data_IF_542224056724
#
_entry.id   IF_542224056724
#
_cell.length_a   1.000
_cell.length_b   1.000
_cell.length_c   1.000
_cell.angle_alpha   90.00
_cell.angle_beta   90.00
_cell.angle_gamma   90.00
#
_symmetry.space_group_name_H-M   'P 1'
#
loop_
_entity.id
_entity.type
_entity.pdbx_description
1 polymer ?
#
# COMPACT_ATOMS: atom_id res chain seq x y z
N UNK A 1 -7.33 61.97 15.73
CA UNK A 1 -8.39 61.17 16.05
C UNK A 1 -7.87 60.18 15.12
N UNK A 2 -7.39 58.91 14.94
CA UNK A 2 -7.40 57.85 13.75
C UNK A 2 -8.26 56.46 14.13
N UNK A 3 -9.07 56.50 13.38
CA UNK A 3 -9.69 55.27 13.23
C UNK A 3 -8.96 54.28 13.38
N UNK A 4 -8.66 53.20 14.14
CA UNK A 4 -8.16 51.68 14.05
C UNK A 4 -9.69 50.75 13.27
N UNK A 5 -9.53 50.41 12.06
CA UNK A 5 -10.43 49.68 11.60
C UNK A 5 -9.78 48.35 12.46
N UNK A 6 -11.09 47.39 13.01
CA UNK A 6 -11.02 46.18 13.54
C UNK A 6 -11.24 45.69 11.89
N UNK A 7 -10.04 44.41 11.74
CA UNK A 7 -10.26 43.35 10.75
C UNK A 7 -11.00 42.34 11.50
N UNK A 8 -12.14 42.12 11.11
CA UNK A 8 -12.34 41.11 11.94
C UNK A 8 -12.45 39.35 10.75
N UNK A 9 -11.47 38.88 11.06
CA UNK A 9 -11.47 37.39 10.64
C UNK A 9 -12.31 36.61 10.85
N UNK A 10 -12.99 36.38 9.68
CA UNK A 10 -14.25 35.45 9.48
C UNK A 10 -13.19 34.41 9.31
N UNK A 11 -13.50 33.14 10.22
CA UNK A 11 -13.00 31.56 10.33
C UNK A 11 -14.10 31.06 9.33
N UNK A 12 -14.01 30.68 8.36
CA UNK A 12 -15.23 29.63 7.58
C UNK A 12 -14.57 28.48 8.19
N UNK A 13 -15.33 27.73 8.13
CA UNK A 13 -14.49 25.78 9.09
C UNK A 13 -14.94 25.30 7.46
N UNK A 14 -13.83 24.79 7.17
CA UNK A 14 -13.86 23.88 6.00
C UNK A 14 -15.05 22.75 6.22
N UNK A 15 -16.34 22.69 5.77
CA UNK A 15 -16.60 21.28 5.63
C UNK A 15 -16.22 20.08 4.95
N UNK A 16 -15.47 19.77 5.52
CA UNK A 16 -14.76 18.03 5.13
C UNK A 16 -16.54 17.01 4.92
N UNK A 17 -16.34 17.31 3.21
CA UNK A 17 -17.84 16.27 2.60
C UNK A 17 -17.19 15.04 3.24
N UNK A 18 -17.95 14.05 4.02
CA UNK A 18 -18.12 12.67 3.96
C UNK A 18 -17.76 11.85 3.16
N UNK A 19 -17.00 10.61 3.17
CA UNK A 19 -16.87 9.69 1.80
C UNK A 19 -17.98 8.66 1.75
N UNK A 20 -18.74 8.29 0.66
CA UNK A 20 -19.79 7.70 0.89
C UNK A 20 -19.52 6.09 1.32
N UNK A 21 -18.64 5.76 1.60
CA UNK A 21 -18.47 4.36 2.26
C UNK A 21 -17.80 4.97 3.89
N UNK A 22 -17.56 6.25 4.55
CA UNK A 22 -17.47 6.66 6.04
C UNK A 22 -17.87 5.73 6.60
N UNK A 23 -19.25 5.28 6.62
CA UNK A 23 -20.14 4.44 7.00
C UNK A 23 -20.17 3.03 7.18
N UNK A 24 -19.19 2.37 6.46
CA UNK A 24 -19.26 0.90 6.04
C UNK A 24 -18.02 0.33 6.40
N UNK A 25 -18.14 -0.78 7.56
CA UNK A 25 -16.62 -1.17 8.33
C UNK A 25 -16.13 -1.69 7.32
N UNK A 26 -14.88 -2.08 7.49
CA UNK A 26 -13.66 -2.67 6.75
C UNK A 26 -13.61 -4.07 7.36
N UNK A 27 -14.14 -5.18 6.70
CA UNK A 27 -14.12 -6.52 7.18
C UNK A 27 -12.86 -7.12 7.67
N UNK A 28 -11.65 -6.71 6.91
CA UNK A 28 -10.35 -7.27 7.67
C UNK A 28 -10.20 -6.72 8.69
N UNK A 29 -9.24 -8.20 9.64
CA UNK A 29 -9.16 -7.93 11.18
C UNK A 29 -7.69 -7.26 10.69
N UNK A 30 -7.13 -6.51 11.80
CA UNK A 30 -6.15 -5.47 12.36
C UNK A 30 -5.42 -6.16 13.50
N UNK A 31 -4.45 -6.27 13.63
CA UNK A 31 -3.81 -6.39 14.96
C UNK A 31 -3.81 -5.71 15.94
N UNK A 32 -3.84 -6.01 17.51
CA UNK A 32 -4.75 -4.60 17.84
C UNK A 32 -4.05 -3.53 18.51
N UNK A 33 -2.48 -3.63 18.07
CA UNK A 33 -1.88 -1.99 17.72
C UNK A 33 -2.39 -1.43 16.43
N UNK A 34 -2.99 -1.61 15.70
CA UNK A 34 -3.17 -1.11 14.49
C UNK A 34 -4.64 -0.37 14.11
N UNK A 35 -4.68 0.45 13.28
CA UNK A 35 -5.82 1.08 12.55
C UNK A 35 -5.68 1.30 11.00
N UNK A 36 -6.93 1.42 10.14
CA UNK A 36 -6.71 1.66 9.22
C UNK A 36 -6.68 3.06 8.56
N UNK A 37 -5.51 3.20 7.37
CA UNK A 37 -5.13 4.62 7.08
C UNK A 37 -6.09 4.42 5.73
N UNK A 38 -6.63 5.48 5.61
CA UNK A 38 -6.67 5.92 3.73
C UNK A 38 -5.79 6.58 2.94
N UNK A 39 -5.86 5.19 1.81
CA UNK A 39 -4.84 5.48 1.19
C UNK A 39 -5.25 6.88 0.00
N UNK A 40 -5.39 7.75 0.27
CA UNK A 40 -6.06 8.80 -0.63
C UNK A 40 -5.52 8.83 -2.60
N UNK A 41 -4.22 8.26 -2.86
CA UNK A 41 -3.79 8.40 -4.44
C UNK A 41 -4.25 7.08 -4.95
N UNK A 42 -5.34 6.11 -4.09
CA UNK A 42 -6.18 5.48 -4.66
C UNK A 42 -7.21 4.85 -4.61
N UNK A 43 -7.71 6.27 -3.60
CA UNK A 43 -9.09 6.05 -3.28
C UNK A 43 -10.10 6.92 -3.72
N UNK A 44 -11.35 6.56 -4.23
CA UNK A 44 -11.98 7.57 -5.25
C UNK A 44 -13.63 7.44 -4.84
N UNK A 45 -14.30 8.45 -4.70
CA UNK A 45 -15.51 8.18 -4.39
C UNK A 45 -16.81 8.51 -5.95
N UNK A 46 -15.45 9.33 -6.60
CA UNK A 46 -16.13 9.52 -7.92
C UNK A 46 -17.36 10.41 -8.25
N UNK A 47 -17.67 11.12 -7.07
CA UNK A 47 -18.85 12.42 -6.67
C UNK A 47 -18.48 14.00 -7.47
N UNK A 48 -18.11 13.27 -8.95
CA UNK A 48 -17.89 14.64 -9.96
C UNK A 48 -18.07 14.71 -10.92
N UNK A 49 -17.88 15.16 -11.97
CA UNK A 49 -17.96 15.47 -13.82
C UNK A 49 -16.97 14.82 -14.49
N UNK A 50 -16.21 14.22 -15.20
CA UNK A 50 -15.19 14.20 -16.36
C UNK A 50 -14.18 13.39 -15.78
N UNK A 51 -13.10 13.32 -16.52
CA UNK A 51 -11.97 13.05 -15.78
C UNK A 51 -10.83 14.24 -15.90
N UNK A 52 -11.57 14.85 -14.91
CA UNK A 52 -11.00 16.32 -14.38
C UNK A 52 -9.38 16.24 -13.87
N UNK A 53 -9.05 17.03 -13.00
CA UNK A 53 -7.76 17.16 -12.05
C UNK A 53 -7.94 16.28 -10.81
N UNK A 54 -8.97 16.50 -10.35
CA UNK A 54 -9.01 14.77 -9.35
C UNK A 54 -9.17 13.63 -9.78
N UNK A 55 -9.30 13.24 -11.00
CA UNK A 55 -9.55 11.80 -11.73
C UNK A 55 -8.15 12.06 -11.78
N UNK A 56 -7.21 12.59 -12.68
CA UNK A 56 -6.06 12.47 -13.57
C UNK A 56 -5.39 12.96 -12.40
N UNK A 57 -5.28 12.85 -10.94
CA UNK A 57 -4.51 12.88 -9.78
C UNK A 57 -4.18 11.79 -9.52
N UNK A 58 -5.06 10.71 -9.58
CA UNK A 58 -5.38 9.28 -8.96
C UNK A 58 -5.24 8.42 -10.16
N UNK A 59 -5.36 8.71 -11.72
CA UNK A 59 -5.82 7.51 -12.54
C UNK A 59 -5.45 7.70 -13.96
N UNK A 60 -5.09 6.62 -14.66
CA UNK A 60 -4.97 7.18 -16.11
C UNK A 60 -6.04 6.35 -16.84
N UNK A 61 -6.76 7.00 -17.67
CA UNK A 61 -7.88 6.61 -18.32
C UNK A 61 -7.03 5.10 -19.95
N UNK A 62 -6.44 4.51 -19.37
CA UNK A 62 -5.54 3.58 -20.10
C UNK A 62 -4.91 2.60 -19.24
N UNK A 63 -4.71 1.49 -20.17
CA UNK A 63 -3.57 0.39 -19.63
C UNK A 63 -2.35 0.69 -19.33
N UNK A 64 -1.60 0.64 -18.64
CA UNK A 64 -0.21 0.99 -18.26
C UNK A 64 0.77 0.92 -18.76
N UNK A 65 0.32 0.36 -20.19
CA UNK A 65 1.61 0.19 -21.15
C UNK A 65 0.71 0.24 -22.55
N UNK A 66 1.45 -0.17 -23.80
CA UNK A 66 0.98 -0.34 -24.78
C UNK A 66 0.17 -1.48 -25.26
N UNK A 67 -0.01 -2.17 -24.57
CA UNK A 67 -1.10 -3.38 -24.85
C UNK A 67 -2.44 -2.89 -24.98
N UNK A 68 -3.33 -3.13 -26.06
CA UNK A 68 -4.58 -3.05 -26.62
C UNK A 68 -5.56 -3.65 -26.12
N UNK A 69 -5.56 -4.73 -24.93
CA UNK A 69 -6.33 -6.00 -24.35
C UNK A 69 -6.09 -7.02 -24.86
N UNK A 70 -7.18 -7.91 -24.33
CA UNK A 70 -7.00 -9.28 -24.81
C UNK A 70 -8.21 -9.65 -26.04
N UNK A 71 -8.11 -10.93 -26.48
CA UNK A 71 -9.38 -11.38 -27.72
C UNK A 71 -9.61 -9.85 -28.49
N UNK A 72 -10.66 -9.86 -28.52
CA UNK A 72 -11.61 -8.70 -29.33
C UNK A 72 -11.19 -7.37 -28.63
N UNK A 73 -10.71 -7.52 -27.99
CA UNK A 73 -10.28 -5.99 -26.48
C UNK A 73 -10.07 -5.30 -27.64
N UNK A 74 -10.57 -3.61 -27.79
CA UNK A 74 -9.54 -2.91 -27.93
C UNK A 74 -9.86 -1.79 -26.94
N UNK A 75 -9.03 -1.34 -26.15
CA UNK A 75 -9.03 0.14 -25.03
C UNK A 75 -8.85 1.20 -26.15
N UNK A 76 -10.01 1.64 -25.52
CA UNK A 76 -10.30 3.07 -25.65
C UNK A 76 -10.69 4.10 -24.66
N UNK A 77 -9.84 5.54 -24.61
CA UNK A 77 -10.27 6.19 -23.68
C UNK A 77 -11.56 7.27 -23.06
N UNK A 78 -12.28 7.11 -24.44
CA UNK A 78 -13.65 7.56 -24.32
C UNK A 78 -14.61 6.42 -23.72
N UNK A 79 -14.33 5.22 -24.05
CA UNK A 79 -14.74 3.92 -23.24
C UNK A 79 -14.88 4.40 -21.62
N UNK A 80 -14.29 5.66 -20.78
CA UNK A 80 -14.82 5.53 -19.62
C UNK A 80 -14.72 6.93 -19.15
N UNK A 81 -15.30 7.16 -18.45
CA UNK A 81 -15.96 8.73 -17.68
C UNK A 81 -16.40 8.48 -16.64
N UNK A 82 -16.14 10.00 -15.72
CA UNK A 82 -17.18 10.26 -14.34
C UNK A 82 -18.64 11.04 -14.64
N UNK A 83 -19.49 10.05 -14.07
CA UNK A 83 -20.90 10.60 -14.22
C UNK A 83 -21.44 9.98 -13.07
N UNK A 84 -23.12 10.89 -12.50
CA UNK A 84 -23.46 10.92 -11.65
C UNK A 84 -23.23 9.98 -10.65
N UNK A 85 -22.09 10.43 -9.70
CA UNK A 85 -21.57 9.59 -9.13
C UNK A 85 -20.82 8.09 -8.79
N UNK A 86 -20.66 8.41 -10.53
CA UNK A 86 -19.80 6.91 -10.96
C UNK A 86 -18.41 7.13 -11.71
N UNK A 87 -17.08 6.48 -11.69
CA UNK A 87 -16.67 5.90 -12.50
C UNK A 87 -17.41 4.90 -13.42
N UNK A 88 -17.77 5.24 -14.67
CA UNK A 88 -18.40 4.48 -15.79
C UNK A 88 -17.56 3.82 -16.67
N UNK A 89 -16.94 2.57 -16.84
CA UNK A 89 -16.26 1.78 -17.99
C UNK A 89 -17.71 1.02 -19.22
N UNK A 90 -17.49 1.63 -19.57
CA UNK A 90 -18.31 1.18 -20.98
C UNK A 90 -17.66 0.08 -22.09
N UNK A 91 -19.00 -0.35 -22.77
CA UNK A 91 -18.09 -0.99 -24.03
C UNK A 91 -19.08 -0.40 -25.62
N UNK A 92 -18.42 -0.46 -26.48
CA UNK A 92 -18.86 -0.29 -28.07
C UNK A 92 -18.34 -0.98 -28.82
N UNK A 93 -19.04 -1.50 -29.92
CA UNK A 93 -18.48 -2.08 -31.33
C UNK A 93 -17.84 -1.25 -31.97
N UNK A 94 -16.67 -2.07 -32.04
CA UNK A 94 -15.76 -1.11 -32.91
C UNK A 94 -16.01 -0.79 -34.73
N UNK A 95 -16.39 -0.13 -34.99
CA UNK A 95 -16.60 0.43 -36.48
C UNK A 95 -15.94 -0.61 -37.12
N UNK A 96 -16.55 -1.62 -38.05
CA UNK A 96 -16.25 -1.71 -39.29
C UNK A 96 -15.67 -3.12 -39.23
N UNK A 97 -15.35 -3.67 -37.88
CA UNK A 97 -14.17 -4.27 -37.27
C UNK A 97 -15.30 -5.17 -36.08
N UNK A 98 -14.89 -6.78 -36.11
CA UNK A 98 -15.48 -7.79 -35.03
C UNK A 98 -14.82 -7.43 -33.55
N UNK A 99 -13.85 -6.53 -33.56
CA UNK A 99 -13.50 -5.78 -31.76
C UNK A 99 -14.41 -5.19 -31.16
N UNK A 100 -14.08 -4.78 -29.66
CA UNK A 100 -14.90 -4.12 -29.38
C UNK A 100 -14.27 -3.07 -28.65
N UNK A 101 -14.71 -1.85 -28.62
CA UNK A 101 -13.77 -0.74 -27.58
C UNK A 101 -14.23 -1.33 -26.77
N UNK A 102 -13.73 -1.12 -25.83
CA UNK A 102 -13.89 -1.01 -24.02
C UNK A 102 -13.17 -0.26 -23.45
N UNK A 103 -13.67 0.39 -21.61
CA UNK A 103 -12.91 1.16 -20.85
C UNK A 103 -11.87 0.16 -19.90
N UNK A 104 -10.96 0.84 -19.76
CA UNK A 104 -9.62 0.61 -18.92
C UNK A 104 -9.62 2.01 -17.70
N UNK A 105 -9.01 1.69 -16.37
CA UNK A 105 -8.58 2.42 -15.43
C UNK A 105 -7.94 1.97 -15.26
N UNK A 106 -6.79 2.84 -14.86
CA UNK A 106 -4.82 2.20 -13.94
C UNK A 106 -4.74 2.97 -13.12
N UNK A 107 -4.59 2.79 -12.28
CA UNK A 107 -4.22 3.85 -10.95
C UNK A 107 -2.27 4.16 -11.38
N UNK A 108 -2.05 5.62 -11.46
CA UNK A 108 -0.86 6.34 -11.55
C UNK A 108 -0.03 5.88 -11.12
N UNK A 109 0.49 5.42 -9.70
CA UNK A 109 1.18 4.35 -8.78
C UNK A 109 0.80 2.75 -8.53
N UNK A 110 1.61 1.73 -8.10
CA UNK A 110 1.46 0.78 -7.64
C UNK A 110 1.46 0.87 -5.91
N UNK A 111 0.54 -0.54 -5.78
CA UNK A 111 0.13 -0.40 -4.59
C UNK A 111 1.31 -1.91 -4.19
N UNK A 112 1.28 -1.70 -3.15
CA UNK A 112 2.06 -3.27 -1.86
C UNK A 112 1.44 -3.72 -0.84
N UNK A 113 1.38 -4.91 -0.32
CA UNK A 113 1.32 -5.04 1.08
C UNK A 113 2.01 -4.37 1.86
N UNK A 114 1.38 -4.43 3.18
CA UNK A 114 0.09 -4.49 3.48
C UNK A 114 -0.43 -4.23 3.04
N UNK A 115 -2.15 -3.90 2.57
CA UNK A 115 -2.93 -3.25 1.90
C UNK A 115 -4.04 -3.93 1.82
N UNK A 116 -5.42 -2.83 2.19
CA UNK A 116 -7.07 -3.46 1.67
C UNK A 116 -7.34 -2.46 0.86
N UNK A 117 -7.81 -3.27 -0.02
CA UNK A 117 -8.71 -2.35 -1.09
C UNK A 117 -10.18 -3.22 -1.55
N UNK A 118 -11.16 -2.38 -1.51
CA UNK A 118 -12.74 -2.66 -1.86
C UNK A 118 -13.24 -1.09 -2.67
N UNK A 119 -13.99 -2.35 -3.98
CA UNK A 119 -14.43 -1.27 -4.60
C UNK A 119 -15.51 -1.65 -4.28
N UNK A 120 -17.08 -0.64 -4.56
CA UNK A 120 -18.37 -1.01 -5.01
C UNK A 120 -19.09 -1.04 -6.35
N UNK A 121 -19.44 -1.99 -6.87
CA UNK A 121 -19.05 -2.45 -8.42
C UNK A 121 -20.72 -3.01 -8.59
N UNK A 122 -21.37 -2.33 -9.75
CA UNK A 122 -22.31 -2.84 -10.08
C UNK A 122 -22.16 -3.64 -11.62
N UNK A 123 -21.51 -4.34 -12.03
CA UNK A 123 -20.84 -4.96 -13.11
C UNK A 123 -22.30 -5.14 -14.64
N UNK A 124 -21.58 -4.75 -15.54
CA UNK A 124 -22.44 -4.80 -17.05
C UNK A 124 -23.18 -5.89 -17.58
N UNK A 125 -23.62 -6.05 -18.21
CA UNK A 125 -25.11 -6.90 -18.60
C UNK A 125 -24.61 -7.25 -20.08
N UNK A 126 -23.07 -7.87 -20.25
CA UNK A 126 -22.20 -8.58 -21.31
C UNK A 126 -21.70 -9.62 -21.04
N UNK A 127 -21.71 -10.25 -22.45
CA UNK A 127 -20.43 -11.32 -22.41
C UNK A 127 -19.32 -10.73 -22.41
N UNK A 128 -18.94 -9.75 -22.10
CA UNK A 128 -17.69 -9.04 -21.87
C UNK A 128 -17.36 -9.28 -19.90
N UNK A 129 -16.43 -9.25 -19.88
CA UNK A 129 -15.65 -9.19 -18.22
C UNK A 129 -16.07 -8.00 -17.73
N UNK A 130 -16.61 -7.75 -16.36
CA UNK A 130 -16.52 -6.78 -15.56
C UNK A 130 -15.00 -7.12 -14.54
N UNK A 131 -14.59 -6.00 -14.94
CA UNK A 131 -12.84 -6.65 -13.77
C UNK A 131 -12.33 -5.49 -12.55
N UNK A 132 -12.31 -5.66 -11.28
CA UNK A 132 -11.01 -5.36 -10.70
C UNK A 132 -9.93 -6.35 -10.32
N UNK A 133 -9.19 -5.72 -10.49
CA UNK A 133 -8.20 -6.82 -10.89
C UNK A 133 -6.36 -6.06 -10.55
N UNK A 134 -5.13 -6.53 -10.08
CA UNK A 134 -3.95 -6.25 -9.47
C UNK A 134 -3.22 -6.84 -10.97
N UNK A 135 -1.89 -5.82 -11.42
CA UNK A 135 -1.10 -6.66 -11.83
C UNK A 135 0.35 -6.33 -11.71
N UNK A 136 1.02 -6.52 -11.40
CA UNK A 136 2.67 -6.27 -11.11
C UNK A 136 3.19 -5.73 -12.74
N UNK A 137 4.10 -4.77 -12.60
CA UNK A 137 4.42 -4.03 -14.14
C UNK A 137 5.20 -4.80 -14.60
N UNK A 138 6.00 -6.03 -14.52
CA UNK A 138 6.46 -7.17 -15.16
C UNK A 138 5.59 -8.35 -15.76
N UNK A 139 4.77 -7.64 -15.23
CA UNK A 139 3.01 -8.92 -16.09
C UNK A 139 3.04 -10.35 -15.21
N UNK A 140 3.98 -10.34 -14.18
CA UNK A 140 4.18 -11.99 -13.75
C UNK A 140 3.25 -12.19 -12.18
N UNK A 141 2.74 -11.45 -11.68
CA UNK A 141 2.01 -11.29 -10.32
C UNK A 141 0.55 -10.75 -10.63
N UNK A 142 -0.76 -11.57 -10.67
CA UNK A 142 -1.48 -10.86 -10.68
C UNK A 142 -2.73 -11.08 -9.40
N UNK A 143 -3.78 -10.16 -8.94
CA UNK A 143 -4.62 -10.86 -8.22
C UNK A 143 -6.15 -10.42 -8.15
N UNK A 144 -6.86 -10.95 -9.14
CA UNK A 144 -8.16 -10.47 -9.24
C UNK A 144 -9.48 -11.23 -8.32
N UNK A 145 -9.43 -9.70 -7.90
CA UNK A 145 -10.65 -9.34 -7.02
C UNK A 145 -12.24 -9.91 -7.33
N UNK A 146 -12.53 -9.18 -8.58
CA UNK A 146 -13.28 -9.08 -9.01
C UNK A 146 -13.43 -9.70 -10.69
N UNK A 147 -14.06 -11.01 -11.10
CA UNK A 147 -14.10 -10.98 -12.86
C UNK A 147 -15.30 -12.01 -13.18
N UNK A 148 -16.67 -11.08 -14.00
CA UNK A 148 -17.22 -11.54 -14.05
C UNK A 148 -18.27 -11.67 -15.57
N UNK A 149 -18.51 -12.22 -16.09
CA UNK A 149 -19.13 -12.18 -17.38
C UNK A 149 -20.54 -11.60 -17.23
N UNK A 150 -20.88 -10.71 -16.69
CA UNK A 150 -22.15 -10.04 -16.17
C UNK A 150 -23.21 -10.53 -16.82
N UNK A 151 -23.71 -10.65 -18.48
CA UNK A 151 -24.41 -11.07 -18.93
C UNK A 151 -24.15 -11.87 -20.01
N UNK A 152 -23.97 -13.03 -19.92
CA UNK A 152 -23.27 -14.21 -20.52
C UNK A 152 -24.94 -14.72 -20.74
N UNK A 153 -24.73 -15.30 -22.07
CA UNK A 153 -25.98 -16.41 -22.20
C UNK A 153 -25.61 -17.91 -21.33
N UNK A 154 -24.71 -18.55 -21.06
CA UNK A 154 -24.81 -18.93 -20.08
C UNK A 154 -24.99 -18.70 -18.73
N UNK A 155 -25.65 -18.72 -17.53
CA UNK A 155 -26.15 -18.58 -17.28
C UNK A 155 -25.39 -18.84 -15.69
N UNK A 156 -24.78 -20.03 -15.86
CA UNK A 156 -23.66 -20.16 -14.89
C UNK A 156 -22.36 -19.12 -14.80
N UNK A 157 -21.60 -18.63 -16.08
CA UNK A 157 -21.18 -17.87 -16.05
C UNK A 157 -21.52 -16.26 -15.87
N UNK A 158 -23.16 -16.39 -15.88
CA UNK A 158 -23.23 -14.75 -15.31
C UNK A 158 -23.55 -14.87 -13.73
N UNK A 159 -23.75 -15.66 -13.25
CA UNK A 159 -23.33 -16.08 -11.64
C UNK A 159 -22.47 -16.44 -10.90
N UNK A 160 -21.61 -17.06 -11.19
CA UNK A 160 -20.32 -16.85 -10.90
C UNK A 160 -19.24 -16.26 -11.49
N UNK A 161 -19.14 -15.60 -10.20
CA UNK A 161 -18.01 -14.08 -10.16
C UNK A 161 -16.55 -14.87 -10.41
N UNK A 162 -15.64 -14.85 -10.19
CA UNK A 162 -14.53 -15.58 -9.85
C UNK A 162 -13.57 -14.73 -9.35
N UNK A 163 -12.64 -15.16 -8.22
CA UNK A 163 -11.16 -14.14 -7.70
C UNK A 163 -10.59 -15.46 -7.82
N UNK A 164 -9.39 -14.96 -8.47
CA UNK A 164 -8.29 -15.85 -8.88
C UNK A 164 -6.72 -15.28 -8.65
N UNK A 165 -5.94 -16.07 -8.60
CA UNK A 165 -4.05 -15.37 -8.38
C UNK A 165 -3.59 -16.13 -9.75
N UNK A 166 -2.96 -15.10 -10.26
CA UNK A 166 -1.80 -15.92 -11.46
C UNK A 166 -0.73 -15.26 -11.27
N UNK A 167 0.24 -16.52 -11.09
CA UNK A 167 2.06 -16.50 -11.27
C UNK A 167 2.28 -17.23 -12.74
N UNK A 168 2.72 -15.74 -13.38
CA UNK A 168 3.29 -15.95 -14.80
C UNK A 168 4.86 -16.14 -14.81
N UNK A 169 4.84 -17.07 -15.80
CA UNK A 169 6.39 -17.20 -16.02
C UNK A 169 6.62 -16.47 -17.41
N UNK A 170 7.28 -15.34 -17.88
CA UNK A 170 7.02 -14.97 -19.05
C UNK A 170 8.67 -15.13 -19.72
N UNK A 171 8.30 -15.15 -21.54
CA UNK A 171 9.38 -15.30 -22.38
C UNK A 171 10.43 -14.10 -22.46
N UNK A 172 11.13 -13.93 -23.13
CA UNK A 172 12.27 -12.75 -23.11
C UNK A 172 10.70 -11.26 -24.35
N UNK A 173 10.13 -12.18 -24.92
CA UNK A 173 9.16 -11.32 -25.97
C UNK A 173 7.77 -11.12 -25.15
N UNK A 174 7.87 -11.40 -24.13
CA UNK A 174 6.35 -11.19 -22.49
C UNK A 174 5.26 -12.32 -23.31
N UNK A 175 5.64 -13.26 -24.14
CA UNK A 175 4.53 -14.18 -23.93
C UNK A 175 5.18 -15.11 -22.97
N UNK A 176 3.07 -15.70 -22.31
CA UNK A 176 3.32 -16.32 -21.54
C UNK A 176 4.09 -17.91 -21.72
N UNK A 177 4.90 -18.45 -21.22
CA UNK A 177 5.74 -19.45 -20.69
C UNK A 177 4.50 -20.92 -19.91
N UNK A 178 4.31 -20.10 -18.70
CA UNK A 178 3.58 -21.08 -18.23
C UNK A 178 2.55 -19.96 -16.90
N UNK A 179 1.46 -20.34 -16.75
CA UNK A 179 0.33 -20.00 -15.75
C UNK A 179 0.12 -20.60 -14.98
N UNK A 180 0.36 -20.06 -13.70
CA UNK A 180 0.20 -21.17 -12.77
C UNK A 180 -1.05 -20.38 -11.99
N UNK A 181 -2.47 -20.76 -12.03
CA UNK A 181 -3.78 -19.75 -11.65
C UNK A 181 -5.08 -20.65 -10.54
N UNK A 182 -5.00 -20.70 -9.60
CA UNK A 182 -6.52 -21.34 -9.22
C UNK A 182 -7.50 -20.56 -8.89
N UNK A 183 -8.58 -20.26 -9.53
CA UNK A 183 -9.90 -19.25 -10.27
C UNK A 183 -11.24 -20.10 -8.96
N UNK A 184 -11.32 -19.24 -8.14
CA UNK A 184 -12.43 -19.65 -7.30
C UNK A 184 -13.61 -18.89 -7.94
N UNK A 185 -15.33 -19.23 -7.42
CA UNK A 185 -15.96 -18.80 -8.34
C UNK A 185 -17.05 -19.02 -6.75
N UNK A 186 -18.21 -17.46 -6.52
CA UNK A 186 -18.57 -17.26 -6.00
C UNK A 186 -19.93 -16.81 -6.40
N UNK A 187 -21.01 -16.69 -5.62
CA UNK A 187 -22.56 -16.46 -6.03
C UNK A 187 -23.02 -14.86 -5.30
N UNK A 188 -23.84 -14.41 -5.99
CA UNK A 188 -24.77 -13.46 -5.04
C UNK A 188 -25.03 -13.83 -4.23
N UNK A 189 -24.90 -12.60 -2.34
CA UNK A 189 -26.21 -13.44 -1.35
C UNK A 189 -27.30 -12.54 -1.56
N UNK A 190 -27.40 -11.77 -2.30
CA UNK A 190 -28.57 -11.07 -2.64
C UNK A 190 -28.32 -11.24 -4.30
N UNK A 191 -29.95 -10.82 -5.02
CA UNK A 191 -30.31 -10.88 -6.31
C UNK A 191 -29.92 -11.74 -6.65
N UNK A 192 -30.33 -12.20 -8.43
CA UNK A 192 -30.06 -13.38 -9.00
C UNK A 192 -29.04 -13.63 -9.53
N UNK A 193 -28.33 -12.16 -9.90
CA UNK A 193 -27.16 -12.17 -10.69
C UNK A 193 -26.03 -10.46 -10.07
N UNK A 194 -25.24 -10.78 -10.61
CA UNK A 194 -24.11 -9.61 -9.72
C UNK A 194 -24.28 -8.22 -10.78
N UNK A 195 -24.99 -8.20 -11.52
CA UNK A 195 -25.82 -6.84 -12.83
C UNK A 195 -26.99 -6.47 -11.73
N UNK A 196 -27.72 -7.41 -11.04
CA UNK A 196 -28.89 -6.94 -10.51
C UNK A 196 -28.33 -5.51 -9.14
N UNK A 197 -27.31 -5.10 -8.80
CA UNK A 197 -27.73 -4.14 -8.03
C UNK A 197 -26.17 -3.79 -7.74
N UNK A 198 -25.35 -2.96 -6.76
CA UNK A 198 -23.84 -2.84 -6.38
C UNK A 198 -23.72 -4.01 -5.49
N UNK A 199 -22.27 -4.36 -5.83
CA UNK A 199 -21.98 -5.62 -4.73
C UNK A 199 -20.40 -4.82 -4.13
N UNK A 200 -19.82 -4.95 -3.11
CA UNK A 200 -18.68 -4.96 -2.92
C UNK A 200 -17.93 -5.78 -3.06
N UNK A 201 -16.21 -5.77 -3.61
CA UNK A 201 -15.20 -6.58 -3.93
C UNK A 201 -14.20 -6.24 -3.25
N UNK A 202 -13.00 -6.76 -2.81
CA UNK A 202 -12.77 -6.54 -1.91
C UNK A 202 -11.15 -7.77 -1.57
N UNK A 203 -10.24 -7.23 -1.33
CA UNK A 203 -8.72 -7.98 -0.87
C UNK A 203 -8.33 -7.04 0.55
N UNK A 204 -7.96 -8.40 1.28
CA UNK A 204 -6.62 -7.97 1.64
C UNK A 204 -5.64 -9.13 1.45
N UNK A 205 -4.63 -7.76 1.15
CA UNK A 205 -3.26 -8.74 0.84
C UNK A 205 -2.26 -7.89 1.89
N UNK A 206 -2.41 -9.07 2.93
CA UNK A 206 -1.47 -8.72 4.17
C UNK A 206 0.12 -8.58 3.93
N UNK A 207 0.13 -9.81 3.55
CA UNK A 207 2.05 -10.26 3.06
C UNK A 207 1.91 -10.73 1.99
N UNK A 208 3.18 -11.40 1.20
CA UNK A 208 3.20 -12.34 -0.06
C UNK A 208 2.79 -13.54 -0.04
N UNK A 209 2.68 -13.98 1.05
CA UNK A 209 1.79 -14.92 1.58
C UNK A 209 0.49 -15.23 2.10
N UNK A 210 -0.38 -14.52 2.19
CA UNK A 210 -1.70 -13.61 2.76
C UNK A 210 -2.17 -13.09 1.84
N UNK A 211 -3.07 -13.23 1.10
CA UNK A 211 -4.49 -12.77 0.50
C UNK A 211 -5.73 -13.32 0.59
N UNK A 212 -6.22 -12.60 1.09
CA UNK A 212 -8.30 -12.92 1.21
C UNK A 212 -8.93 -12.35 0.58
N UNK A 213 -9.91 -12.54 -0.22
CA UNK A 213 -11.28 -12.08 -0.40
C UNK A 213 -12.18 -11.51 0.42
N UNK A 214 -13.44 -10.63 -0.11
CA UNK A 214 -14.02 -10.41 0.70
C UNK A 214 -15.31 -9.94 -0.24
N UNK A 215 -16.67 -10.01 -0.04
CA UNK A 215 -17.83 -9.66 -1.31
C UNK A 215 -18.68 -9.73 -0.21
N UNK A 216 -19.07 -8.69 -0.28
CA UNK A 216 -20.43 -7.60 0.51
C UNK A 216 -19.69 -7.65 1.86
N UNK A 217 -18.98 -6.99 2.51
CA UNK A 217 -18.13 -7.06 3.73
C UNK A 217 -17.83 -8.56 4.81
N UNK A 218 -18.15 -9.57 3.76
CA UNK A 218 -17.95 -10.96 4.47
C UNK A 218 -16.53 -12.37 3.41
N UNK A 219 -16.02 -12.14 4.57
CA UNK A 219 -14.54 -12.98 4.20
C UNK A 219 -14.98 -14.32 3.16
N UNK A 220 -14.58 -14.57 1.73
CA UNK A 220 -14.59 -15.71 0.97
C UNK A 220 -14.40 -16.68 2.02
N UNK A 221 -15.45 -17.65 1.63
CA UNK A 221 -15.17 -19.33 2.00
C UNK A 221 -13.92 -20.08 1.72
N UNK A 222 -13.44 -19.83 0.87
CA UNK A 222 -12.25 -20.26 -0.48
C UNK A 222 -12.03 -19.35 -1.01
N UNK A 223 -10.52 -20.21 -1.50
CA UNK A 223 -9.66 -18.91 -2.90
C UNK A 223 -8.75 -17.89 -2.12
N UNK A 224 -8.87 -17.88 -0.51
CA UNK A 224 -7.67 -17.61 0.02
C UNK A 224 -6.25 -17.98 -0.83
N UNK A 225 -5.28 -16.97 -0.43
CA UNK A 225 -3.98 -17.48 -0.93
C UNK A 225 -3.43 -18.74 -0.15
N UNK A 226 -3.85 -18.96 0.80
CA UNK A 226 -3.19 -19.95 1.73
C UNK A 226 -4.07 -21.34 0.97
N UNK A 227 -5.51 -21.26 0.73
CA UNK A 227 -6.06 -22.27 0.53
C UNK A 227 -6.18 -22.86 -0.98
N UNK A 228 -5.78 -21.33 -2.66
CA UNK A 228 -5.60 -21.93 -3.74
C UNK A 228 -4.23 -23.43 -3.76
N UNK A 229 -4.64 -24.26 -4.92
CA UNK A 229 -3.45 -25.15 -4.94
C UNK A 229 -3.09 -24.17 -6.25
N UNK A 230 -1.94 -23.40 -6.94
CA UNK A 230 -1.72 -23.14 -8.01
C UNK A 230 -1.01 -23.73 -8.85
N UNK A 231 -1.64 -23.94 -10.23
CA UNK A 231 -1.40 -25.74 -11.10
C UNK A 231 -1.37 -24.50 -12.06
N UNK A 232 -0.27 -24.81 -13.00
CA UNK A 232 -0.02 -24.69 -14.55
C UNK A 232 -1.34 -25.44 -15.28
N UNK A 233 -2.13 -25.28 -15.16
CA UNK A 233 -3.49 -26.04 -16.01
C UNK A 233 -3.06 -26.43 -17.32
N UNK A 234 -2.55 -25.12 -18.51
CA UNK A 234 -2.33 -24.81 -19.95
C UNK A 234 -1.44 -25.09 -20.16
N UNK A 235 -0.25 -25.37 -19.62
CA UNK A 235 1.63 -25.56 -20.18
C UNK A 235 2.17 -26.78 -19.15
N UNK A 236 2.48 -26.88 -17.88
CA UNK A 236 2.78 -28.18 -17.25
C UNK A 236 2.22 -29.16 -16.56
N UNK A 237 1.41 -28.60 -15.97
CA UNK A 237 0.63 -29.72 -15.24
C UNK A 237 0.87 -29.72 -13.73
N UNK A 238 2.23 -28.75 -13.46
CA UNK A 238 3.00 -28.46 -12.24
C UNK A 238 2.16 -28.06 -11.11
N UNK A 239 2.57 -28.00 -9.94
CA UNK A 239 2.51 -27.05 -8.65
C UNK A 239 3.36 -26.50 -8.10
N UNK A 240 2.84 -24.81 -8.39
CA UNK A 240 3.53 -24.13 -7.81
C UNK A 240 4.51 -24.01 -6.35
N UNK A 241 5.32 -24.04 -5.91
CA UNK A 241 5.68 -23.51 -4.58
C UNK A 241 5.98 -22.48 -4.10
N UNK A 242 4.88 -22.16 -3.18
CA UNK A 242 3.88 -21.06 -2.76
C UNK A 242 5.06 -20.25 -1.86
N UNK A 243 5.89 -21.03 -1.32
CA UNK A 243 7.24 -20.18 -0.83
C UNK A 243 8.72 -19.96 -1.26
N UNK A 244 8.40 -19.83 -2.75
CA UNK A 244 9.49 -19.38 -3.93
C UNK A 244 8.83 -18.50 -4.75
N UNK A 245 7.59 -18.96 -5.38
CA UNK A 245 6.79 -17.85 -6.29
C UNK A 245 5.30 -17.42 -5.48
N UNK A 246 5.37 -16.05 -5.03
CA UNK A 246 4.46 -15.67 -3.82
C UNK A 246 3.78 -14.38 -4.39
N UNK A 247 2.81 -13.64 -4.17
CA UNK A 247 2.71 -12.26 -4.02
C UNK A 247 3.18 -11.04 -3.47
N UNK A 248 4.82 -11.32 -3.76
CA UNK A 248 5.42 -10.01 -3.64
C UNK A 248 5.75 -8.91 -4.37
N UNK A 249 5.47 -8.96 -5.44
CA UNK A 249 5.67 -7.60 -6.42
C UNK A 249 4.61 -6.67 -6.26
N UNK A 250 5.10 -5.05 -6.78
CA UNK A 250 4.35 -4.31 -6.67
C UNK A 250 3.12 -4.16 -7.87
N UNK A 251 2.05 -4.13 -7.86
CA UNK A 251 1.08 -3.75 -8.97
C UNK A 251 0.27 -3.00 -9.15
N UNK A 252 -0.16 -2.60 -9.91
CA UNK A 252 -1.56 -1.48 -10.22
C UNK A 252 -2.60 -2.34 -10.28
N UNK A 253 -3.49 -0.86 -9.91
CA UNK A 253 -4.99 -1.51 -9.77
C UNK A 253 -5.64 -1.23 -11.17
N UNK A 254 -6.42 -2.00 -11.42
CA UNK A 254 -6.74 -1.85 -13.00
C UNK A 254 -8.72 -2.15 -12.33
N UNK A 255 -9.29 -1.58 -13.42
CA UNK A 255 -11.02 -1.68 -13.59
C UNK A 255 -11.24 -1.55 -15.07
N UNK A 256 -11.82 -2.42 -15.37
CA UNK A 256 -12.02 -2.66 -16.87
C UNK A 256 -12.75 -3.24 -17.25
N UNK A 257 -13.52 -3.52 -18.79
CA UNK A 257 -14.25 -4.79 -19.37
C UNK A 257 -13.25 -5.25 -20.52
N UNK A 258 -13.30 -6.53 -20.55
CA UNK A 258 -12.63 -7.53 -21.43
C UNK A 258 -13.55 -8.10 -22.56
N UNK A 259 -12.97 -8.52 -23.57
CA UNK A 259 -13.52 -9.85 -24.18
C UNK A 259 -12.18 -10.75 -24.22
N UNK A 260 -12.11 -11.94 -23.61
CA UNK A 260 -11.63 -12.70 -23.56
C UNK A 260 -11.18 -13.60 -24.87
N UNK A 261 -9.88 -14.06 -25.29
CA UNK A 261 -9.70 -14.75 -26.72
C UNK A 261 -10.70 -16.23 -26.50
N UNK A 262 -10.37 -16.75 -24.94
CA UNK A 262 -10.75 -18.18 -24.95
C UNK A 262 -12.10 -18.03 -25.42
N UNK A 263 -13.22 -17.16 -25.03
CA UNK A 263 -14.53 -17.08 -25.03
C UNK A 263 -14.88 -16.45 -26.89
N UNK A 264 -14.29 -15.84 -27.33
CA UNK A 264 -14.62 -15.18 -28.62
C UNK A 264 -13.60 -15.79 -29.81
N UNK A 265 -12.68 -17.08 -29.47
CA UNK A 265 -12.26 -18.02 -30.61
C UNK A 265 -13.28 -18.96 -30.24
N UNK A 266 -14.13 -19.74 -28.95
CA UNK A 266 -15.26 -20.16 -28.91
C UNK A 266 -16.21 -19.79 -29.68
N UNK A 267 -16.96 -18.54 -30.48
CA UNK A 267 -18.20 -17.89 -31.24
C UNK A 267 -18.58 -17.26 -29.81
N UNK A 268 -18.62 -16.92 -28.66
CA UNK A 268 -19.07 -16.27 -27.21
C UNK A 268 -18.68 -15.26 -27.34
N UNK A 269 -19.28 -14.53 -28.20
CA UNK A 269 -19.26 -12.87 -28.24
C UNK A 269 -19.91 -11.61 -27.72
N UNK A 270 -20.32 -10.42 -27.46
CA UNK A 270 -20.87 -9.51 -27.14
C UNK A 270 -21.80 -9.19 -28.54
N UNK A 271 -23.17 -9.35 -28.51
CA UNK A 271 -23.67 -9.41 -29.79
C UNK A 271 -23.64 -7.67 -29.46
N UNK A 272 -23.92 -7.18 -31.12
CA UNK A 272 -24.21 -5.48 -31.48
C UNK A 272 -25.15 -5.03 -31.06
N UNK A 273 -26.60 -5.97 -30.09
CA UNK A 273 -27.24 -5.26 -29.81
C UNK A 273 -27.19 -5.22 -28.63
N UNK A 274 -26.64 -5.93 -27.68
CA UNK A 274 -26.05 -5.55 -26.34
C UNK A 274 -25.23 -4.64 -25.90
N UNK A 275 -24.53 -4.44 -27.14
CA UNK A 275 -23.17 -3.26 -26.90
C UNK A 275 -23.95 -2.18 -27.52
N UNK A 276 -24.83 -2.03 -28.09
CA UNK A 276 -25.78 -0.55 -28.49
C UNK A 276 -26.54 -0.53 -27.06
N UNK A 277 -26.95 -1.27 -26.45
CA UNK A 277 -27.72 -0.92 -25.29
C UNK A 277 -26.70 -0.35 -23.89
N UNK A 278 -27.64 0.89 -23.87
CA UNK A 278 -27.32 1.94 -22.84
C UNK A 278 -27.15 1.41 -21.32
N UNK A 279 -28.05 0.39 -20.94
CA UNK A 279 -28.82 -0.07 -19.92
C UNK A 279 -28.01 -1.73 -19.68
N UNK A 280 -27.12 -2.11 -20.69
CA UNK A 280 -26.31 -3.13 -20.67
C UNK A 280 -25.03 -3.11 -20.49
N UNK A 281 -24.73 -2.06 -21.33
CA UNK A 281 -22.84 -2.09 -21.90
C UNK A 281 -22.26 -1.27 -20.55
N UNK A 282 -22.44 -1.36 -19.69
CA UNK A 282 -21.86 -0.64 -18.51
C UNK A 282 -21.57 -1.02 -17.32
N UNK A 283 -20.33 -0.98 -17.00
CA UNK A 283 -19.90 -1.51 -15.41
C UNK A 283 -19.61 0.14 -14.88
N UNK A 284 -20.46 0.03 -13.49
CA UNK A 284 -20.33 1.63 -12.59
C UNK A 284 -19.61 1.06 -11.39
N UNK A 285 -18.54 2.09 -10.91
CA UNK A 285 -18.05 1.79 -9.71
C UNK A 285 -18.50 3.37 -8.83
N UNK A 286 -19.21 3.16 -7.84
CA UNK A 286 -19.74 4.66 -6.95
C UNK A 286 -18.58 4.59 -6.56
N UNK A 287 -17.87 3.80 -5.88
CA UNK A 287 -16.10 4.37 -5.12
C UNK A 287 -15.32 3.09 -4.88
N UNK A 288 -13.97 3.40 -4.88
CA UNK A 288 -13.25 2.54 -4.61
C UNK A 288 -12.27 3.04 -3.34
N UNK A 289 -12.11 2.30 -2.38
CA UNK A 289 -11.52 2.59 -0.84
C UNK A 289 -10.05 1.80 -0.64
N UNK A 290 -9.00 2.68 -0.43
CA UNK A 290 -7.82 1.55 -0.10
C UNK A 290 -7.38 2.06 1.13
N UNK A 291 -6.44 0.57 1.90
CA UNK A 291 -6.26 1.48 3.29
C UNK A 291 -5.15 0.85 3.46
N UNK A 292 -4.47 0.90 4.45
CA UNK A 292 -2.91 0.39 4.34
C UNK A 292 -3.43 0.46 6.60
N UNK A 293 -2.75 -0.57 6.96
CA UNK A 293 -2.49 -0.59 8.37
C UNK A 293 -1.45 0.22 9.02
N UNK A 294 -1.77 1.00 10.04
CA UNK A 294 -0.58 1.59 10.26
C UNK A 294 -1.08 1.49 12.14
N UNK A 295 0.11 1.71 12.65
CA UNK A 295 0.26 1.00 14.17
C UNK A 295 -0.79 2.35 14.32
N UNK A 296 -2.03 2.05 15.50
CA UNK A 296 -2.64 2.77 17.17
C UNK A 296 -1.66 3.45 17.91
N UNK A 297 -0.57 3.66 17.81
CA UNK A 297 0.06 4.41 18.46
C UNK A 297 -0.03 5.65 17.70
N UNK A 298 -1.17 6.14 19.00
CA UNK A 298 -1.63 7.57 19.71
C UNK A 298 0.36 8.86 19.74
N UNK A 299 0.51 8.92 18.66
CA UNK A 299 1.43 9.68 18.98
C UNK A 299 1.88 10.73 17.24
N UNK A 300 1.77 12.07 17.53
CA UNK A 300 2.63 12.61 16.19
C UNK A 300 3.70 12.10 15.71
N UNK A 301 3.59 11.51 14.42
CA UNK A 301 4.84 11.40 13.64
C UNK A 301 6.25 12.29 13.98
N UNK A 302 6.78 11.87 14.94
CA UNK A 302 8.08 12.40 15.48
C UNK A 302 8.87 12.64 13.95
N UNK A 303 8.81 13.52 13.64
CA UNK A 303 9.59 13.98 12.37
C UNK A 303 10.78 14.31 12.30
N UNK A 304 12.20 13.45 12.22
CA UNK A 304 13.40 14.27 12.29
C UNK A 304 13.59 15.90 11.39
N UNK A 305 14.01 16.77 12.28
CA UNK A 305 14.82 18.25 11.60
C UNK A 305 14.96 17.75 10.69
N UNK A 306 15.13 18.60 9.16
CA UNK A 306 15.61 18.80 7.90
C UNK A 306 17.02 19.20 8.10
N UNK A 307 17.67 19.07 9.25
CA UNK A 307 18.91 19.44 9.64
C UNK A 307 19.46 19.12 10.75
N UNK A 308 20.74 19.04 11.23
CA UNK A 308 21.37 18.15 11.78
C UNK A 308 20.96 19.05 13.18
N UNK A 309 20.47 18.08 14.04
CA UNK A 309 19.86 18.51 15.77
C UNK A 309 20.62 17.83 16.81
N UNK A 310 20.43 18.55 17.70
CA UNK A 310 20.87 17.46 19.39
C UNK A 310 19.97 16.62 19.78
N UNK A 311 20.46 15.50 20.07
CA UNK A 311 19.66 14.87 20.76
C UNK A 311 19.37 14.40 22.44
N UNK A 312 18.36 15.44 22.93
CA UNK A 312 18.77 15.05 24.61
C UNK A 312 18.25 14.47 25.00
N UNK A 313 18.53 13.49 26.36
CA UNK A 313 18.24 12.54 27.30
C UNK A 313 17.19 13.44 28.39
N UNK A 314 15.91 12.50 28.63
CA UNK A 314 14.96 13.01 29.09
C UNK A 314 15.83 13.11 30.77
N UNK A 315 16.02 12.31 31.29
CA UNK A 315 16.19 11.80 32.32
C UNK A 315 17.51 12.66 32.92
N UNK A 316 17.93 13.24 32.18
CA UNK A 316 19.34 13.93 32.36
C UNK A 316 19.71 15.60 31.83
N UNK A 317 18.83 15.93 30.45
CA UNK A 317 19.11 16.91 30.12
C UNK A 317 20.28 17.12 29.41
N UNK A 318 20.83 15.98 29.53
CA UNK A 318 22.31 15.82 28.88
C UNK A 318 22.03 14.99 27.40
N UNK A 319 22.70 15.80 26.29
CA UNK A 319 22.96 15.10 25.24
C UNK A 319 23.57 13.98 24.48
N UNK A 320 23.34 13.01 23.58
CA UNK A 320 24.39 12.26 23.10
C UNK A 320 25.66 12.85 22.43
N UNK A 321 26.43 12.76 22.71
CA UNK A 321 27.53 13.23 22.29
C UNK A 321 29.01 11.96 21.85
N UNK A 322 29.47 12.29 20.87
CA UNK A 322 31.08 11.56 20.54
C UNK A 322 31.89 11.42 21.67
N UNK A 323 32.04 10.76 22.00
CA UNK A 323 33.17 10.43 22.83
C UNK A 323 34.66 11.12 22.46
N UNK A 324 34.90 11.78 22.90
CA UNK A 324 36.31 12.79 22.83
C UNK A 324 36.32 13.18 21.13
N UNK A 325 34.88 13.38 20.76
CA UNK A 325 35.22 14.20 19.29
C UNK A 325 35.87 13.11 18.30
N UNK A 326 35.77 11.71 18.57
CA UNK A 326 36.63 11.10 17.78
C UNK A 326 35.77 10.64 16.73
N UNK A 327 36.97 10.34 15.51
CA UNK A 327 36.49 10.31 14.31
C UNK A 327 36.65 8.93 13.42
N UNK A 328 37.11 7.63 13.81
CA UNK A 328 37.23 6.38 13.61
C UNK A 328 36.18 5.40 13.88
N UNK A 329 35.91 4.72 13.07
CA UNK A 329 35.07 3.16 13.23
C UNK A 329 35.41 2.44 14.57
N UNK A 330 34.00 2.76 15.48
CA UNK A 330 34.24 1.44 16.48
C UNK A 330 34.72 2.38 18.21
N UNK A 331 34.90 3.85 17.60
CA UNK A 331 34.48 4.84 18.95
C UNK A 331 33.30 4.74 19.64
N UNK A 332 33.02 5.13 20.63
CA UNK A 332 31.56 5.01 21.37
C UNK A 332 31.12 6.42 22.03
N UNK A 333 29.37 6.64 21.91
CA UNK A 333 28.91 7.74 22.66
C UNK A 333 28.74 7.63 23.81
N UNK A 334 28.50 8.93 24.59
CA UNK A 334 28.52 9.01 26.04
C UNK A 334 27.51 10.19 25.97
N UNK A 335 27.09 10.30 27.46
CA UNK A 335 26.09 12.00 27.37
C UNK A 335 27.13 12.83 27.72
N UNK A 336 27.09 14.12 27.25
CA UNK A 336 27.41 15.68 27.78
C UNK A 336 26.56 16.39 28.27
N UNK A 337 26.89 17.68 28.98
CA UNK A 337 25.76 18.59 28.77
C UNK A 337 25.66 19.08 27.37
N UNK A 338 24.56 19.33 27.36
CA UNK A 338 24.41 19.90 26.00
C UNK A 338 24.81 21.26 25.81
N UNK A 339 25.35 21.79 24.73
CA UNK A 339 25.98 22.60 23.95
C UNK A 339 25.18 22.60 22.10
N UNK A 340 24.57 23.46 21.28
CA UNK A 340 24.21 23.65 20.26
C UNK A 340 25.28 23.98 19.21
N UNK A 341 26.45 23.99 19.81
CA UNK A 341 27.56 24.80 19.13
C UNK A 341 28.68 23.58 18.85
N UNK A 342 28.20 22.91 19.96
CA UNK A 342 29.32 21.16 19.86
C UNK A 342 28.93 20.29 18.69
N UNK A 343 30.00 20.03 17.61
CA UNK A 343 29.34 19.59 16.77
C UNK A 343 29.57 17.84 17.40
N UNK A 344 30.21 17.72 18.19
CA UNK A 344 30.53 16.30 18.50
C UNK A 344 29.21 15.93 18.92
N UNK A 345 27.99 16.59 19.42
CA UNK A 345 26.45 16.04 19.46
C UNK A 345 25.57 16.52 18.31
N UNK A 346 25.83 16.94 17.33
CA UNK A 346 25.06 17.05 16.04
C UNK A 346 24.77 15.72 15.47
N UNK A 347 23.57 15.81 14.85
CA UNK A 347 23.07 14.44 14.16
C UNK A 347 22.41 14.69 13.01
N UNK A 348 22.43 14.13 12.23
CA UNK A 348 21.76 14.18 10.89
C UNK A 348 20.88 12.96 10.52
N UNK A 349 19.25 13.22 10.55
CA UNK A 349 18.50 11.88 9.95
C UNK A 349 18.64 11.31 8.05
N UNK A 350 19.08 10.61 7.95
CA UNK A 350 19.17 10.09 6.58
C UNK A 350 17.67 9.11 6.78
N UNK A 351 16.81 9.19 5.84
CA UNK A 351 15.73 8.44 5.81
C UNK A 351 16.18 7.02 4.69
N UNK A 352 15.35 6.36 4.93
CA UNK A 352 15.90 4.97 4.44
C UNK A 352 14.54 4.35 3.85
N UNK A 353 13.48 4.14 4.39
CA UNK A 353 12.21 3.42 3.86
C UNK A 353 11.66 3.02 4.96
N UNK A 354 10.43 3.01 5.24
CA UNK A 354 9.41 2.38 6.23
C UNK A 354 9.63 3.40 7.62
N UNK A 355 10.05 4.83 7.38
CA UNK A 355 10.28 5.17 8.90
C UNK A 355 11.72 4.94 9.28
N UNK A 356 12.37 4.24 9.19
CA UNK A 356 13.63 4.43 9.23
C UNK A 356 14.73 5.06 8.95
N UNK A 357 16.07 5.49 9.81
CA UNK A 357 16.92 5.93 9.35
C UNK A 357 18.22 5.61 9.96
N UNK A 358 19.21 6.23 8.93
CA UNK A 358 20.67 5.82 9.25
C UNK A 358 21.05 7.52 10.17
N UNK A 359 21.32 7.14 11.29
CA UNK A 359 21.44 8.35 12.43
C UNK A 359 22.85 9.11 12.11
N UNK A 360 23.56 9.75 11.28
CA UNK A 360 25.01 10.41 10.97
C UNK A 360 25.19 11.71 11.69
N UNK A 361 26.24 11.04 12.54
CA UNK A 361 26.91 12.18 13.29
C UNK A 361 27.41 13.33 12.29
N UNK A 362 27.76 14.66 12.28
CA UNK A 362 28.13 16.02 12.04
C UNK A 362 29.83 15.91 11.82
N UNK A 363 30.26 15.66 12.91
CA UNK A 363 31.94 15.38 13.38
C UNK A 363 32.31 14.57 12.64
N UNK A 364 32.33 13.11 12.62
CA UNK A 364 32.38 12.22 12.03
C UNK A 364 32.27 11.71 10.41
N UNK A 365 30.44 11.70 10.17
CA UNK A 365 29.93 11.62 9.30
C UNK A 365 29.78 9.32 9.23
N UNK A 366 30.03 9.25 10.34
CA UNK A 366 30.35 7.87 10.51
C UNK A 366 28.07 7.59 11.23
N UNK A 367 27.74 6.71 11.11
CA UNK A 367 26.44 6.63 11.65
C UNK A 367 26.74 5.85 13.23
N UNK A 368 25.34 5.95 13.99
CA UNK A 368 24.74 5.63 14.99
C UNK A 368 24.85 4.00 15.12
N UNK A 369 25.39 2.67 15.15
CA UNK A 369 25.28 1.39 15.20
C UNK A 369 25.20 0.84 16.53
N UNK A 370 24.57 -0.34 16.28
CA UNK A 370 24.28 -1.32 17.62
C UNK A 370 25.49 -2.15 16.87
N UNK A 371 26.36 -2.10 18.10
CA UNK A 371 27.78 -2.61 17.46
C UNK A 371 27.87 -4.63 17.19
N UNK A 372 27.84 -5.24 16.02
CA UNK A 372 27.82 -6.89 15.38
C UNK A 372 28.48 -7.38 16.48
N UNK A 373 27.73 -8.38 17.31
CA UNK A 373 27.89 -9.94 17.52
C UNK A 373 27.38 -10.38 18.17
N UNK A 374 27.18 -11.65 18.07
CA UNK A 374 26.19 -12.71 18.82
C UNK A 374 26.03 -12.31 20.47
N UNK A 375 26.94 -11.66 21.21
CA UNK A 375 26.89 -12.03 22.82
C UNK A 375 26.60 -10.66 23.28
N UNK A 376 26.85 -9.99 22.35
CA UNK A 376 26.34 -8.18 22.41
C UNK A 376 24.88 -7.38 21.64
N UNK A 377 23.70 -8.70 21.23
CA UNK A 377 22.16 -8.19 20.82
C UNK A 377 21.73 -8.24 22.27
N UNK A 378 22.16 -8.17 23.24
CA UNK A 378 21.43 -8.26 24.56
C UNK A 378 21.66 -6.76 25.72
N UNK A 379 20.88 -6.77 26.66
CA UNK A 379 20.82 -5.42 27.32
C UNK A 379 22.29 -5.09 28.01
N UNK A 380 22.59 -4.13 27.57
CA UNK A 380 23.69 -3.61 27.76
C UNK A 380 24.80 -3.58 26.72
N UNK A 381 24.43 -3.97 25.80
CA UNK A 381 25.71 -3.83 23.97
C UNK A 381 25.75 -2.40 24.29
N UNK A 382 26.85 -2.38 23.38
CA UNK A 382 27.47 -1.31 23.12
C UNK A 382 26.98 -0.29 21.73
N UNK A 383 26.55 0.66 21.52
CA UNK A 383 26.34 1.44 20.84
C UNK A 383 27.83 2.57 20.30
N UNK A 384 28.36 1.75 18.95
CA UNK A 384 29.20 2.82 18.31
C UNK A 384 29.03 3.78 17.36
N UNK A 385 29.78 4.09 16.79
CA UNK A 385 29.89 4.80 15.42
C UNK A 385 30.36 3.54 14.60
N UNK A 386 30.08 3.74 13.09
CA UNK A 386 30.82 2.90 12.19
C UNK A 386 30.38 3.39 10.95
N UNK A 387 30.98 3.32 9.44
CA UNK A 387 30.32 3.89 8.64
C UNK A 387 29.30 3.50 7.70
N UNK A 388 28.33 4.01 7.64
CA UNK A 388 27.27 4.38 7.43
C UNK A 388 27.03 3.24 6.03
N UNK A 389 26.17 2.31 6.77
CA UNK A 389 25.52 1.25 5.27
C UNK A 389 23.87 0.91 6.00
N UNK A 390 22.82 1.28 4.40
CA UNK A 390 21.25 1.65 4.97
C UNK A 390 20.85 0.05 4.98
N UNK A 391 21.98 -1.28 3.84
CA UNK A 391 21.34 -2.27 4.14
C UNK A 391 21.85 -3.70 5.25
N UNK A 392 22.29 -2.49 6.59
CA UNK A 392 22.57 -3.23 7.65
C UNK A 392 21.75 -2.55 8.98
N UNK A 393 20.82 -3.67 9.37
CA UNK A 393 19.72 -3.23 10.44
C UNK A 393 19.79 -2.98 11.34
N UNK A 394 21.10 -3.19 12.06
CA UNK A 394 21.95 -2.98 12.78
C UNK A 394 22.20 -1.48 13.35
N UNK A 395 22.21 -0.83 12.18
CA UNK A 395 22.22 0.32 11.91
C UNK A 395 21.24 1.39 11.57
N UNK A 396 20.38 0.77 11.67
CA UNK A 396 18.75 1.25 11.01
C UNK A 396 18.01 1.48 12.52
N UNK A 397 16.89 2.39 12.50
CA UNK A 397 16.72 2.91 13.64
C UNK A 397 15.02 3.78 13.73
N UNK A 398 14.00 3.10 13.86
CA UNK A 398 12.74 3.98 14.22
C UNK A 398 12.76 4.91 15.44
N UNK A 399 12.36 6.22 15.04
CA UNK A 399 11.49 7.13 16.19
C UNK A 399 10.26 6.37 16.87
N UNK A 400 10.02 6.14 17.67
CA UNK A 400 8.92 5.82 18.70
C UNK A 400 8.44 6.95 19.64
N UNK A 401 7.61 7.52 19.01
CA UNK A 401 6.85 8.41 19.90
C UNK A 401 6.51 8.07 21.18
N UNK A 402 6.65 9.20 22.68
CA UNK A 402 6.33 8.96 24.09
C UNK A 402 5.26 10.16 24.46
N UNK A 403 4.64 10.75 23.37
CA UNK A 403 4.19 11.95 23.48
C UNK A 403 5.27 13.43 24.10
N UNK A 404 4.33 14.37 23.96
CA UNK A 404 5.12 15.53 25.23
C UNK A 404 6.67 15.57 24.14
N UNK A 405 6.82 15.63 22.68
CA UNK A 405 7.96 15.80 21.87
C UNK A 405 8.87 15.10 22.48
N UNK A 406 8.72 13.79 22.88
CA UNK A 406 9.69 13.00 23.37
C UNK A 406 9.77 11.24 22.54
N UNK A 407 10.72 10.89 21.87
CA UNK A 407 10.68 9.45 21.63
C UNK A 407 11.72 8.63 22.05
N UNK A 408 11.17 7.28 21.99
CA UNK A 408 12.73 6.46 22.02
C UNK A 408 13.27 6.28 20.59
N UNK A 409 14.62 5.85 20.47
CA UNK A 409 15.37 5.15 19.33
C UNK A 409 15.34 3.64 19.20
N UNK A 410 14.81 3.66 18.62
CA UNK A 410 14.67 1.71 18.34
C UNK A 410 15.37 1.34 17.48
N UNK A 411 16.34 0.29 17.57
CA UNK A 411 17.15 -0.98 16.35
C UNK A 411 16.54 -1.34 15.94
N UNK A 412 16.67 -1.64 14.34
CA UNK A 412 15.90 -2.53 13.64
C UNK A 412 16.26 -4.09 13.35
N UNK A 413 17.38 -4.11 14.02
CA UNK A 413 17.72 -5.69 14.21
C UNK A 413 17.35 -6.40 15.89
N UNK A 414 16.92 -5.60 16.49
CA UNK A 414 16.78 -6.36 17.99
C UNK A 414 15.33 -5.65 18.27
N UNK A 415 14.83 -4.42 18.12
CA UNK A 415 13.66 -3.66 18.50
C UNK A 415 13.84 -3.45 20.13
N UNK A 416 15.03 -3.31 20.16
CA UNK A 416 15.20 -2.73 21.63
C UNK A 416 16.14 -1.01 21.24
N UNK A 417 15.75 0.04 23.09
CA UNK A 417 15.97 0.84 22.76
C UNK A 417 17.52 1.61 22.77
N UNK A 418 17.95 2.24 22.36
CA UNK A 418 19.15 3.43 22.87
C UNK A 418 18.50 3.82 23.93
N UNK A 419 19.72 3.13 24.83
CA UNK A 419 19.69 4.09 26.57
C UNK A 419 20.88 4.36 27.10
N UNK A 420 21.17 5.35 28.37
CA UNK A 420 21.76 5.14 29.09
C UNK A 420 22.21 4.08 30.20
N UNK A 421 23.57 3.65 30.44
CA UNK A 421 23.59 2.81 30.97
C UNK A 421 23.40 2.99 32.62
N UNK A 422 22.83 2.15 33.25
CA UNK A 422 22.38 2.33 35.03
C UNK A 422 21.83 4.04 35.21
N UNK A 423 21.09 4.38 34.46
CA UNK A 423 20.53 5.70 34.69
C UNK A 423 21.43 6.82 34.95
N UNK A 424 22.76 6.51 34.59
CA UNK A 424 23.73 7.68 34.73
C UNK A 424 23.44 9.26 34.37
N UNK A 425 23.12 10.36 35.15
CA UNK A 425 23.37 11.50 34.99
C UNK A 425 24.01 12.35 34.81
N UNK A 426 25.88 11.92 35.08
CA UNK A 426 27.22 12.29 35.06
C UNK A 426 27.16 12.55 33.80
N UNK A 427 28.16 13.68 33.04
CA UNK A 427 28.61 13.43 32.12
C UNK A 427 29.63 12.46 31.52
N UNK A 428 29.81 11.83 30.37
CA UNK A 428 30.41 10.53 30.17
C UNK A 428 29.93 9.29 30.32
N UNK A 429 28.44 9.65 30.93
CA UNK A 429 27.54 8.50 31.02
C UNK A 429 27.60 7.44 29.46
N UNK A 430 27.94 6.35 29.80
CA UNK A 430 27.79 5.11 28.29
C UNK A 430 26.77 5.13 27.62
N UNK A 431 26.09 5.26 26.34
CA UNK A 431 25.30 4.84 25.88
C UNK A 431 24.73 3.57 25.31
N UNK A 432 24.23 3.22 25.69
CA UNK A 432 23.99 1.24 25.17
C UNK A 432 22.52 1.20 24.61
N UNK A 433 22.17 -0.25 23.87
CA UNK A 433 21.18 -0.94 23.90
C UNK A 433 20.69 -1.15 25.13
N UNK A 434 19.40 -1.21 25.44
CA UNK A 434 18.62 -1.80 26.38
C UNK A 434 17.02 -2.18 25.63
N UNK A 435 16.84 -2.90 27.19
CA UNK A 435 14.92 -3.37 26.83
C UNK A 435 14.41 -1.96 26.78
N UNK A 436 13.21 -1.72 26.02
CA UNK A 436 12.61 -1.23 26.18
C UNK A 436 11.61 -0.97 27.04
N UNK A 437 11.73 -0.64 28.72
CA UNK A 437 10.53 -0.16 29.50
C UNK A 437 10.15 0.80 30.18
N UNK A 438 10.48 1.48 28.49
CA UNK A 438 9.76 3.10 28.97
C UNK A 438 10.16 4.52 30.16
N UNK A 439 11.39 3.59 30.35
CA UNK A 439 12.38 4.84 31.50
C UNK A 439 12.64 6.10 30.25
N UNK A 440 13.10 7.26 31.84
CA UNK A 440 13.18 8.45 31.08
C UNK A 440 14.71 8.72 30.72
N UNK A 441 15.46 7.35 31.14
CA UNK A 441 17.13 7.51 30.08
C UNK A 441 17.14 6.94 28.83
N UNK A 442 15.64 6.32 28.42
CA UNK A 442 15.71 5.49 27.19
C UNK A 442 14.71 6.94 26.22
N UNK A 443 14.25 7.92 27.03
CA UNK A 443 13.54 8.90 25.96
C UNK A 443 14.72 9.56 25.76
N UNK A 444 14.16 10.35 24.39
CA UNK A 444 15.13 11.69 23.74
C UNK A 444 14.11 12.66 23.30
N UNK A 445 14.08 13.34 23.37
CA UNK A 445 13.77 14.85 22.43
C UNK A 445 15.16 15.50 21.84
N UNK A 446 14.57 16.73 20.52
CA UNK A 446 14.87 17.35 19.59
C UNK A 446 15.42 18.49 20.30
N UNK A 447 16.59 18.68 20.46
CA UNK A 447 17.17 20.72 20.85
C UNK A 447 17.46 21.35 19.68
#
# INVERSE_FOLDING_TARGET
MKRNMLSVLVVIPAIAFANDWDSIPIPAELDDDQKWELQEAYSDSFNYNGKNSTFTSKWNDKYFHNWIGPGLTYWEQDESWVADGNLIISASRREGTEQVNAGVVTSKTKVKYPIFMEANIKVSNLELSSNFWLLSENDQREIDILEVYGGAEDDWFAKNMSTNFHVFFRNNDNTIKSDFNDQTHNTPRWGNYWRDGFHRFGAYWKSPTEVTFYIDGVKTPKGSWEQVVMKDKDYTGEILDKNIYNMDHEMFLILDTEDHSWRSEAGIIASDADLADGSKNKMYVDWIRVYKPVSTGEGNEIIPPSSATNLQFIHSDKCLDVTDGALWNGSKYQQWTCNASNINQKFSFIHVSNGEYLIQSEKSQLCVELKPDSSQWNDGAVIQQYICNSSEDNQLWTLFDKNSDTFELRNKKTDMCLALNNNITSNGGSVVQAYCDGGNNQRLKFK
#
